data_IF_578185066546
#
_entry.id   IF_578185066546
#
_cell.length_a   1.000
_cell.length_b   1.000
_cell.length_c   1.000
_cell.angle_alpha   90.00
_cell.angle_beta   90.00
_cell.angle_gamma   90.00
#
_symmetry.space_group_name_H-M   'P 1'
#
loop_
_entity.id
_entity.type
_entity.pdbx_description
1 polymer ?
#
# COMPACT_ATOMS: atom_id res chain seq x y z
N UNK A 1 -23.51 7.13 -9.09
CA UNK A 1 -22.70 5.98 -9.77
C UNK A 1 -22.55 6.44 -11.49
N UNK A 2 -21.61 6.87 -12.02
CA UNK A 2 -21.37 7.10 -13.77
C UNK A 2 -22.08 5.73 -14.26
N UNK A 3 -22.56 5.80 -15.41
CA UNK A 3 -22.64 4.48 -16.31
C UNK A 3 -21.51 4.12 -16.77
N UNK A 4 -20.25 4.26 -16.68
CA UNK A 4 -18.87 4.09 -16.38
C UNK A 4 -18.23 2.89 -15.59
N UNK A 5 -18.97 3.67 -14.19
CA UNK A 5 -18.39 2.70 -12.89
C UNK A 5 -19.25 1.64 -13.19
N UNK A 6 -20.48 1.79 -13.68
CA UNK A 6 -21.40 0.51 -13.76
C UNK A 6 -21.20 -0.56 -14.91
N UNK A 7 -20.63 -0.13 -16.06
CA UNK A 7 -19.64 -0.89 -17.14
C UNK A 7 -18.44 -1.54 -16.24
N UNK A 8 -17.37 -1.09 -15.54
CA UNK A 8 -16.50 -1.39 -14.66
C UNK A 8 -16.74 -2.09 -13.42
N UNK A 9 -17.84 -2.19 -13.07
CA UNK A 9 -18.30 -3.36 -12.55
C UNK A 9 -19.23 -4.37 -12.73
N UNK A 10 -19.56 -4.11 -14.19
CA UNK A 10 -20.38 -5.19 -14.85
C UNK A 10 -19.09 -6.17 -15.39
N UNK A 11 -17.98 -6.16 -16.10
CA UNK A 11 -17.09 -6.18 -16.27
C UNK A 11 -16.11 -7.04 -15.00
N UNK A 12 -15.98 -6.33 -13.98
CA UNK A 12 -15.18 -7.41 -12.83
C UNK A 12 -16.33 -8.45 -12.46
N UNK A 13 -17.52 -8.55 -12.30
CA UNK A 13 -18.72 -9.34 -12.23
C UNK A 13 -18.85 -10.71 -12.94
N UNK A 14 -18.60 -10.21 -14.56
CA UNK A 14 -18.68 -10.89 -15.69
C UNK A 14 -17.02 -11.42 -15.71
N UNK A 15 -16.12 -11.32 -14.32
CA UNK A 15 -14.77 -12.01 -14.87
C UNK A 15 -14.00 -11.19 -16.24
N UNK A 16 -14.32 -10.58 -16.75
CA UNK A 16 -14.04 -9.94 -18.41
C UNK A 16 -12.40 -9.56 -17.60
N UNK A 17 -11.73 -9.52 -18.03
CA UNK A 17 -10.34 -8.30 -18.10
C UNK A 17 -10.37 -7.02 -18.38
N UNK A 18 -10.61 -6.43 -17.37
CA UNK A 18 -9.74 -4.88 -17.66
C UNK A 18 -8.39 -4.50 -18.30
N UNK A 19 -8.84 -3.73 -18.77
CA UNK A 19 -7.82 -3.03 -19.88
C UNK A 19 -6.53 -2.41 -18.87
N UNK A 20 -5.45 -2.05 -19.64
CA UNK A 20 -4.81 -1.08 -19.14
C UNK A 20 -5.02 0.33 -18.90
N UNK A 21 -5.19 0.79 -19.57
CA UNK A 21 -6.58 2.27 -19.63
C UNK A 21 -7.72 2.06 -18.27
N UNK A 22 -8.22 0.91 -18.18
CA UNK A 22 -9.35 0.96 -17.32
C UNK A 22 -8.92 0.74 -15.74
N UNK A 23 -7.66 0.18 -15.86
CA UNK A 23 -7.00 -0.37 -14.81
C UNK A 23 -6.43 1.05 -14.06
N UNK A 24 -5.50 1.35 -14.66
CA UNK A 24 -5.12 3.37 -14.68
C UNK A 24 -6.27 4.48 -14.17
N UNK A 25 -7.45 4.17 -15.09
CA UNK A 25 -8.29 4.72 -13.95
C UNK A 25 -8.85 4.80 -12.92
N UNK A 26 -9.62 3.05 -12.71
CA UNK A 26 -9.54 2.83 -11.28
C UNK A 26 -8.33 2.98 -10.29
N UNK A 27 -7.05 3.00 -10.68
CA UNK A 27 -6.25 3.34 -9.71
C UNK A 27 -5.86 4.58 -9.36
N UNK A 28 -6.30 5.45 -9.99
CA UNK A 28 -5.65 6.80 -10.05
C UNK A 28 -7.08 7.57 -9.69
N UNK A 29 -7.69 7.83 -10.28
CA UNK A 29 -9.67 8.26 -10.25
C UNK A 29 -10.30 8.04 -8.99
N UNK A 30 -10.37 6.42 -9.13
CA UNK A 30 -11.37 6.30 -8.16
C UNK A 30 -10.75 5.46 -6.88
N UNK A 31 -9.56 5.73 -6.74
CA UNK A 31 -8.61 5.34 -5.33
C UNK A 31 -9.48 6.77 -3.76
N UNK A 32 -9.54 5.61 -2.72
CA UNK A 32 -9.78 6.31 -1.85
C UNK A 32 -8.74 6.26 -0.72
N UNK A 33 -7.55 5.08 -0.50
CA UNK A 33 -6.66 5.09 -0.01
C UNK A 33 -5.53 4.41 -1.24
N UNK A 34 -4.14 4.82 -0.89
CA UNK A 34 -3.09 4.65 -1.28
C UNK A 34 -1.80 4.15 -0.37
N UNK A 35 -1.45 3.18 -0.46
CA UNK A 35 -0.74 2.55 0.25
C UNK A 35 0.79 2.31 -0.55
N UNK A 36 1.82 2.52 -0.61
CA UNK A 36 2.94 3.03 -1.00
C UNK A 36 3.92 2.23 -0.35
N UNK A 37 4.67 1.46 -0.93
CA UNK A 37 5.26 0.12 -1.12
C UNK A 37 7.07 0.62 -0.77
N UNK A 38 7.73 -0.36 -1.29
CA UNK A 38 9.04 0.21 -0.88
C UNK A 38 9.65 0.57 -2.52
N UNK A 39 10.45 1.94 -2.29
CA UNK A 39 11.16 2.29 -3.30
C UNK A 39 12.31 1.91 -3.84
N UNK A 40 12.12 1.32 -5.71
CA UNK A 40 13.42 0.25 -6.39
C UNK A 40 14.09 1.59 -6.74
N UNK A 41 15.31 1.30 -7.89
CA UNK A 41 15.47 2.03 -8.61
C UNK A 41 14.60 3.04 -9.22
N UNK A 42 13.92 2.32 -10.08
CA UNK A 42 12.98 3.51 -11.03
C UNK A 42 12.03 3.20 -10.92
N UNK A 43 11.16 2.73 -10.27
CA UNK A 43 9.51 1.95 -9.78
C UNK A 43 9.23 2.02 -8.75
N UNK A 44 8.03 2.17 -8.01
CA UNK A 44 7.79 2.46 -6.32
C UNK A 44 6.32 1.31 -6.28
N UNK A 45 6.14 0.30 -5.94
CA UNK A 45 4.95 -0.46 -5.90
C UNK A 45 4.19 0.39 -5.16
N UNK A 46 2.93 0.46 -5.55
CA UNK A 46 1.84 0.86 -5.30
C UNK A 46 0.42 0.43 -4.99
N UNK A 47 -0.45 -0.20 -3.98
CA UNK A 47 -1.66 -0.21 -3.97
C UNK A 47 -2.39 0.42 -3.50
N UNK A 48 -3.84 0.97 -4.89
CA UNK A 48 -4.57 1.72 -4.74
C UNK A 48 -6.53 1.28 -3.87
N UNK A 49 -6.74 1.00 -3.00
CA UNK A 49 -7.67 0.74 -2.95
C UNK A 49 -9.03 1.83 -3.19
N UNK A 50 -9.48 1.18 -3.87
CA UNK A 50 -10.63 2.49 -4.49
C UNK A 50 -12.11 1.49 -4.37
N UNK A 51 -12.93 2.39 -4.69
CA UNK A 51 -14.51 2.32 -4.32
C UNK A 51 -15.16 2.31 -6.26
N UNK A 52 -16.08 1.44 -6.36
CA UNK A 52 -16.87 2.03 -7.30
C UNK A 52 -18.30 1.10 -6.74
N UNK A 53 -19.45 2.56 -6.67
CA UNK A 53 -20.35 2.27 -5.68
C UNK A 53 -20.40 1.95 -4.44
N UNK A 54 -20.50 1.25 -3.47
CA UNK A 54 -20.67 0.23 -2.33
C UNK A 54 -19.53 -0.85 -1.94
N UNK A 55 -18.96 -0.78 -3.21
CA UNK A 55 -17.83 -2.04 -2.99
C UNK A 55 -16.21 -1.37 -3.18
N UNK A 56 -15.24 -2.12 -2.99
CA UNK A 56 -13.84 -1.85 -2.38
C UNK A 56 -12.86 -2.73 -3.03
N UNK A 57 -12.24 -1.96 -4.17
CA UNK A 57 -11.79 -2.74 -5.05
C UNK A 57 -9.54 -2.53 -4.50
N UNK A 58 -9.11 -3.54 -4.40
CA UNK A 58 -7.33 -3.37 -4.52
C UNK A 58 -6.57 -3.17 -5.86
N UNK A 59 -5.85 -2.41 -6.25
CA UNK A 59 -5.33 -2.31 -7.79
C UNK A 59 -4.04 -2.15 -7.15
N UNK A 60 -3.07 -3.36 -7.65
CA UNK A 60 -1.47 -3.32 -7.54
C UNK A 60 -0.94 -3.04 -8.79
N UNK A 61 -0.04 -1.91 -8.51
CA UNK A 61 0.30 -1.00 -10.16
C UNK A 61 1.96 -0.69 -9.60
N UNK A 62 2.77 -0.47 -10.10
CA UNK A 62 4.25 0.25 -10.70
C UNK A 62 4.22 1.40 -11.13
N UNK A 63 4.90 2.52 -10.20
CA UNK A 63 4.61 3.59 -10.28
C UNK A 63 6.40 4.34 -10.71
N UNK A 64 6.35 4.80 -11.60
CA UNK A 64 7.45 5.40 -12.56
C UNK A 64 8.06 6.32 -11.42
N UNK A 65 9.25 6.39 -11.16
CA UNK A 65 9.47 7.53 -10.43
C UNK A 65 10.52 8.64 -10.99
N UNK A 66 10.33 8.16 -12.13
CA UNK A 66 11.36 9.42 -13.41
C UNK A 66 10.39 9.78 -14.07
N UNK A 67 10.70 10.79 -14.65
CA UNK A 67 9.93 11.18 -16.04
C UNK A 67 9.94 10.44 -17.13
N UNK A 68 11.05 9.77 -17.41
CA UNK A 68 11.55 8.67 -18.67
C UNK A 68 10.84 6.94 -18.02
N UNK A 69 10.11 6.99 -16.61
CA UNK A 69 9.06 5.43 -16.52
C UNK A 69 7.77 5.63 -16.43
N UNK A 70 7.18 5.54 -17.09
CA UNK A 70 5.60 4.94 -17.01
C UNK A 70 4.94 4.24 -16.13
N UNK A 71 4.07 4.85 -15.24
CA UNK A 71 3.20 3.83 -14.80
C UNK A 71 2.85 2.76 -15.63
N UNK A 72 3.23 1.58 -14.29
CA UNK A 72 2.34 0.01 -14.96
C UNK A 72 0.95 -0.55 -14.72
N UNK A 73 0.07 -1.04 -15.36
CA UNK A 73 -0.75 -1.79 -14.47
C UNK A 73 -0.69 -3.04 -15.02
N UNK A 74 -0.08 -3.64 -14.28
CA UNK A 74 -0.71 -5.29 -14.95
C UNK A 74 -1.56 -6.34 -14.03
N UNK A 75 -2.25 -6.02 -12.91
CA UNK A 75 -2.34 -6.78 -12.18
C UNK A 75 -4.26 -6.39 -12.10
N UNK A 76 -5.11 -7.52 -12.30
CA UNK A 76 -6.47 -7.26 -11.99
C UNK A 76 -7.03 -7.13 -10.64
N UNK A 77 -8.46 -5.81 -10.44
CA UNK A 77 -8.31 -6.03 -9.23
C UNK A 77 -8.88 -6.85 -8.88
N UNK A 78 -8.48 -6.55 -7.31
CA UNK A 78 -9.14 -7.71 -6.24
C UNK A 78 -10.45 -6.73 -5.31
N UNK A 79 -11.48 -7.46 -4.95
CA UNK A 79 -12.37 -7.15 -3.74
C UNK A 79 -11.80 -7.47 -2.37
N UNK A 80 -11.90 -6.00 -1.87
CA UNK A 80 -11.52 -6.00 -0.73
C UNK A 80 -12.41 -5.54 0.59
N UNK A 81 -12.16 -5.56 1.53
CA UNK A 81 -13.29 -5.19 2.72
C UNK A 81 -12.62 -4.56 3.47
N UNK A 82 -12.80 -3.24 3.73
CA UNK A 82 -12.31 -2.55 5.37
C UNK A 82 -12.64 -3.35 6.53
N UNK A 83 -11.33 -3.98 7.21
CA UNK A 83 -11.74 -4.39 8.53
C UNK A 83 -10.81 -3.88 9.64
N UNK A 84 -11.72 -2.87 10.49
CA UNK A 84 -10.78 -2.39 11.78
C UNK A 84 -10.54 -3.21 12.72
N UNK A 85 -9.10 -3.93 13.71
CA UNK A 85 -9.42 -4.62 14.39
C UNK A 85 -8.16 -4.23 15.47
N UNK A 86 -8.37 -3.52 16.76
CA UNK A 86 -7.23 -3.22 17.78
C UNK A 86 -6.11 -4.60 18.02
N UNK A 87 -5.23 -3.81 18.27
CA UNK A 87 -3.89 -5.55 18.10
C UNK A 87 -3.40 -4.73 19.42
N UNK A 88 -2.82 -5.65 20.21
CA UNK A 88 -2.30 -5.04 21.12
C UNK A 88 -0.24 -6.24 21.21
N UNK A 89 0.17 -5.32 21.15
CA UNK A 89 1.60 -5.81 20.78
C UNK A 89 2.09 -5.93 22.02
N UNK A 90 2.83 -7.34 22.44
CA UNK A 90 4.22 -6.91 23.92
C UNK A 90 5.46 -6.96 22.91
N UNK A 91 5.96 -6.21 23.09
CA UNK A 91 7.49 -5.89 23.30
C UNK A 91 8.36 -6.01 24.61
N UNK A 92 9.51 -7.35 24.65
CA UNK A 92 10.19 -7.57 25.09
C UNK A 92 11.71 -6.86 24.63
N UNK A 93 12.78 -6.23 25.55
CA UNK A 93 13.80 -5.63 24.84
C UNK A 93 15.11 -5.52 25.66
N UNK A 94 16.29 -6.04 25.44
CA UNK A 94 17.02 -6.30 25.77
C UNK A 94 18.22 -4.98 25.72
N UNK A 95 18.19 -4.31 27.05
CA UNK A 95 19.17 -2.99 26.87
C UNK A 95 20.11 -3.14 27.02
N UNK A 96 21.41 -2.56 26.72
CA UNK A 96 22.33 -2.66 27.17
C UNK A 96 22.31 -2.22 29.13
N UNK A 97 23.07 -3.19 29.66
CA UNK A 97 23.52 -2.70 31.31
C UNK A 97 24.13 -1.37 31.45
N UNK A 98 24.22 -0.07 31.77
CA UNK A 98 25.07 0.59 31.72
C UNK A 98 24.97 0.86 33.54
N UNK A 99 26.17 0.54 33.83
CA UNK A 99 26.41 0.61 35.16
C UNK A 99 26.84 2.24 35.17
N UNK A 100 26.67 2.82 36.37
CA UNK A 100 26.48 4.45 36.43
C UNK A 100 27.56 4.69 37.95
N UNK A 101 28.24 5.09 37.67
CA UNK A 101 28.84 5.50 39.36
C UNK A 101 28.38 6.36 40.02
N UNK A 102 28.58 7.04 41.15
CA UNK A 102 27.79 7.86 42.27
C UNK A 102 27.36 8.88 41.74
N UNK A 103 28.38 9.52 40.84
CA UNK A 103 28.47 10.63 40.21
C UNK A 103 27.96 10.54 38.57
N UNK A 104 27.05 9.64 38.28
CA UNK A 104 26.17 9.42 37.20
C UNK A 104 26.95 9.49 35.44
N UNK A 105 28.05 9.03 35.57
CA UNK A 105 29.11 8.52 34.65
C UNK A 105 28.97 7.31 33.76
N UNK A 106 28.85 7.07 33.12
CA UNK A 106 28.43 5.86 32.36
C UNK A 106 30.20 5.30 32.34
N UNK A 107 30.26 4.18 32.81
CA UNK A 107 31.44 3.71 32.91
C UNK A 107 31.71 2.07 31.81
N UNK A 108 31.91 2.49 30.46
CA UNK A 108 32.64 1.90 29.71
C UNK A 108 33.94 0.74 29.73
N UNK A 109 33.84 -0.15 30.88
CA UNK A 109 34.80 -1.12 30.53
C UNK A 109 35.14 -2.17 29.43
N UNK A 110 35.60 -1.34 28.47
CA UNK A 110 36.22 -1.93 27.09
C UNK A 110 37.68 -2.36 27.46
N UNK A 111 38.20 -3.66 27.63
CA UNK A 111 39.71 -3.92 26.93
C UNK A 111 39.91 -4.64 25.99
#
# INVERSE_FOLDING_TARGET
>A
MSDYEKDLLSKIDSGDRLSERELKMLALEFDIERIEGGNRRWQREVRSICQLGERTFAVDWQEGLTECQENEFWEQPIEVVKIEREKTINVIEWIKKVEVDENGKSINSNK
#
